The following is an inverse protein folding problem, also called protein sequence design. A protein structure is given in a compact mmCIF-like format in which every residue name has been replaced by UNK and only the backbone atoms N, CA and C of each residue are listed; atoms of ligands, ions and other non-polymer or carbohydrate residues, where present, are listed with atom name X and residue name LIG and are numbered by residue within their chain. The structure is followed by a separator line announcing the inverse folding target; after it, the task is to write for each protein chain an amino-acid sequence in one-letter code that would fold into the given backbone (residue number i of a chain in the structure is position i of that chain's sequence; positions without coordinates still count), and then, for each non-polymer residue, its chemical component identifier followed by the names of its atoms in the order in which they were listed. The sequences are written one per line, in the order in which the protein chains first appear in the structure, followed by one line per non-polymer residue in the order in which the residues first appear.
data_IF_094446237903
#
_entry.id   IF_094446237903
#
_cell.length_a   1.000
_cell.length_b   1.000
_cell.length_c   1.000
_cell.angle_alpha   90.00
_cell.angle_beta   90.00
_cell.angle_gamma   90.00
#
_symmetry.space_group_name_H-M   'P 1'
#
loop_
_entity.id
_entity.type
_entity.pdbx_description
1 polymer ?
#
# COMPACT_ATOMS: atom_id res chain seq x y z
N UNK A 1 -19.82 23.41 -0.34
CA UNK A 1 -19.22 22.99 0.80
C UNK A 1 -17.77 23.39 0.85
N UNK A 2 -17.02 24.02 1.47
CA UNK A 2 -15.36 24.40 1.32
C UNK A 2 -15.02 23.63 2.35
N UNK A 3 -14.32 22.27 2.06
CA UNK A 3 -13.25 21.79 3.19
C UNK A 3 -12.26 22.52 3.70
N UNK A 4 -12.32 22.21 4.85
CA UNK A 4 -11.15 22.56 6.03
C UNK A 4 -9.97 21.94 5.95
N UNK A 5 -8.94 22.42 6.05
CA UNK A 5 -7.49 22.06 5.74
C UNK A 5 -7.30 20.73 6.94
N UNK A 6 -7.90 21.05 8.39
CA UNK A 6 -8.17 19.72 9.43
C UNK A 6 -8.95 18.90 8.64
N UNK A 7 -10.06 18.55 8.23
CA UNK A 7 -10.63 17.83 7.74
C UNK A 7 -9.59 16.84 6.66
N UNK A 8 -9.22 17.35 6.21
CA UNK A 8 -8.42 16.69 4.96
C UNK A 8 -7.19 16.06 5.49
N UNK A 9 -6.61 16.95 6.04
CA UNK A 9 -5.43 16.24 7.24
C UNK A 9 -5.93 15.05 7.58
N UNK A 10 -7.09 14.41 8.40
CA UNK A 10 -7.78 13.58 9.06
C UNK A 10 -7.93 12.38 8.04
N UNK A 11 -8.88 12.91 6.86
CA UNK A 11 -8.70 11.98 5.70
C UNK A 11 -7.56 11.46 5.37
N UNK A 12 -6.38 12.43 4.92
CA UNK A 12 -4.89 11.46 4.40
C UNK A 12 -4.50 10.47 5.55
N UNK A 13 -4.49 11.40 7.02
CA UNK A 13 -4.24 10.28 8.46
C UNK A 13 -4.96 9.12 7.87
N UNK A 14 -6.36 9.11 7.90
CA UNK A 14 -6.86 8.20 7.65
C UNK A 14 -6.63 6.76 6.70
N UNK A 15 -6.43 7.53 5.37
CA UNK A 15 -5.53 7.00 4.46
C UNK A 15 -4.54 5.99 5.02
N UNK A 16 -3.22 6.86 5.10
CA UNK A 16 -2.34 6.62 5.45
C UNK A 16 -2.28 5.25 6.52
N UNK A 17 -3.18 5.43 7.61
CA UNK A 17 -3.66 4.38 8.95
C UNK A 17 -4.61 2.50 8.50
N UNK A 18 -4.84 3.05 6.85
CA UNK A 18 -5.64 2.12 6.17
C UNK A 18 -5.14 1.28 5.37
N UNK A 19 -4.08 2.28 4.77
CA UNK A 19 -2.94 1.57 4.11
C UNK A 19 -1.79 0.78 4.56
N UNK A 20 -2.12 0.88 6.04
CA UNK A 20 -1.00 0.56 6.66
C UNK A 20 -1.36 -0.72 7.48
N UNK A 21 -2.71 -0.56 7.88
CA UNK A 21 -3.10 -1.75 8.48
C UNK A 21 -3.60 -3.00 7.62
N UNK A 22 -3.74 -2.65 5.98
CA UNK A 22 -3.88 -3.46 4.92
C UNK A 22 -2.63 -4.53 4.40
N UNK A 23 -1.67 -3.75 4.92
CA UNK A 23 -0.30 -4.45 4.96
C UNK A 23 0.15 -5.14 5.72
N UNK A 24 -0.29 -4.84 6.79
CA UNK A 24 -0.24 -6.08 8.30
C UNK A 24 -1.23 -7.07 8.14
N UNK A 25 -2.42 -6.68 7.77
CA UNK A 25 -3.24 -8.04 7.43
C UNK A 25 -3.00 -8.82 6.40
N UNK A 26 -2.20 -8.24 5.16
CA UNK A 26 -1.35 -9.04 4.05
C UNK A 26 -0.42 -9.74 4.63
N UNK A 27 0.39 -9.07 5.48
CA UNK A 27 1.19 -9.99 6.05
C UNK A 27 1.11 -11.40 7.26
N UNK A 28 -0.55 -11.20 7.57
CA UNK A 28 -1.02 -12.23 8.72
C UNK A 28 -1.64 -13.10 7.73
N UNK A 29 -2.43 -12.80 6.64
CA UNK A 29 -2.69 -13.89 5.51
C UNK A 29 -1.53 -14.78 5.42
N UNK A 30 0.12 -13.88 5.02
CA UNK A 30 1.12 -15.00 4.08
C UNK A 30 1.47 -15.65 5.50
N UNK A 31 1.73 -14.85 6.83
CA UNK A 31 2.07 -15.75 7.90
C UNK A 31 1.33 -17.00 8.12
N UNK A 32 0.32 -16.98 7.85
CA UNK A 32 -0.68 -17.94 8.75
C UNK A 32 -1.03 -19.29 7.42
N UNK A 33 -0.58 -18.79 6.44
CA UNK A 33 -0.49 -20.07 4.85
C UNK A 33 -1.73 -19.76 4.23
N UNK A 34 -2.43 -18.50 4.42
CA UNK A 34 -3.40 -18.09 4.16
C UNK A 34 -4.53 -17.63 2.52
N UNK A 35 -2.96 -17.96 2.04
CA UNK A 35 -2.96 -16.75 0.89
C UNK A 35 -3.40 -17.80 -0.67
N UNK A 36 -4.22 -18.53 -0.01
CA UNK A 36 -5.11 -19.58 -1.15
C UNK A 36 -6.31 -19.91 -0.23
N UNK A 37 -6.43 -18.91 0.60
CA UNK A 37 -7.74 -19.50 1.21
C UNK A 37 -9.47 -19.58 0.55
N UNK A 38 -8.84 -18.28 -0.45
CA UNK A 38 -9.90 -18.69 -1.27
C UNK A 38 -9.47 -19.23 -2.80
N UNK A 39 -10.02 -19.46 -3.50
CA UNK A 39 -10.20 -20.21 -4.34
C UNK A 39 -9.70 -19.89 -5.45
N UNK A 40 -10.90 -18.53 -5.92
CA UNK A 40 -11.07 -17.74 -6.90
C UNK A 40 -11.05 -16.20 -6.19
N UNK A 41 -11.11 -15.16 -7.76
CA UNK A 41 -11.25 -13.86 -7.38
C UNK A 41 -12.09 -13.31 -8.57
N UNK A 42 -13.69 -12.10 -8.50
CA UNK A 42 -13.66 -11.65 -7.42
C UNK A 42 -14.41 -12.41 -6.46
N UNK A 43 -15.41 -13.41 -6.57
CA UNK A 43 -15.60 -13.99 -5.53
C UNK A 43 -14.55 -15.01 -4.74
N UNK A 44 -14.90 -15.68 -3.77
CA UNK A 44 -14.05 -16.50 -2.97
C UNK A 44 -13.52 -18.20 -3.51
N UNK A 45 -15.28 -18.39 -4.06
CA UNK A 45 -15.62 -19.75 -5.08
C UNK A 45 -16.29 -19.67 -5.53
N UNK A 46 -16.59 -21.19 -6.24
CA UNK A 46 -17.46 -20.77 -7.39
C UNK A 46 -18.86 -20.71 -6.97
N UNK A 47 -18.97 -20.82 -5.88
CA UNK A 47 -20.56 -20.92 -5.24
C UNK A 47 -20.92 -20.08 -3.97
N UNK A 48 -19.73 -19.02 -3.51
CA UNK A 48 -19.99 -18.27 -2.70
C UNK A 48 -18.86 -16.73 -2.77
N UNK A 49 -19.32 -15.55 -2.41
CA UNK A 49 -18.86 -14.85 -2.94
C UNK A 49 -18.14 -14.43 -1.59
N UNK A 50 -18.12 -14.71 -0.69
CA UNK A 50 -17.72 -14.32 0.62
C UNK A 50 -17.95 -15.67 1.25
N UNK A 51 -16.73 -16.29 1.62
CA UNK A 51 -16.71 -17.60 2.60
C UNK A 51 -15.67 -17.30 3.67
N UNK A 52 -16.54 -17.98 5.00
CA UNK A 52 -16.03 -17.81 5.72
C UNK A 52 -15.69 -19.60 6.79
N UNK A 53 -16.05 -20.54 5.60
CA UNK A 53 -16.15 -21.95 6.60
C UNK A 53 -14.88 -22.24 7.21
N UNK A 54 -13.96 -21.73 6.57
CA UNK A 54 -12.75 -21.99 6.88
C UNK A 54 -11.39 -21.17 7.60
N UNK A 55 -11.11 -21.51 8.90
CA UNK A 55 -9.71 -20.43 9.17
C UNK A 55 -9.15 -19.51 8.12
N UNK A 56 -8.46 -20.41 6.95
CA UNK A 56 -7.78 -19.78 5.68
C UNK A 56 -8.85 -18.61 4.63
N UNK A 57 -10.15 -19.32 4.59
CA UNK A 57 -10.50 -18.45 3.89
C UNK A 57 -10.97 -17.56 4.24
N UNK A 58 -11.89 -17.44 5.64
CA UNK A 58 -12.11 -16.11 6.70
C UNK A 58 -10.59 -14.98 7.04
N UNK A 59 -9.76 -15.89 7.11
CA UNK A 59 -8.41 -14.97 7.08
C UNK A 59 -7.84 -13.86 5.68
N UNK A 60 -8.28 -14.70 4.68
CA UNK A 60 -8.35 -13.95 3.65
C UNK A 60 -9.19 -13.39 3.04
N UNK A 61 -10.55 -14.10 3.40
CA UNK A 61 -11.60 -12.75 2.71
C UNK A 61 -12.13 -11.41 3.67
N UNK A 62 -11.31 -11.51 4.71
CA UNK A 62 -11.05 -10.34 5.61
C UNK A 62 -10.33 -8.99 4.97
N UNK A 63 -8.88 -9.58 4.92
CA UNK A 63 -7.82 -8.87 3.98
C UNK A 63 -8.41 -8.02 2.64
N UNK A 64 -9.28 -8.90 1.82
CA UNK A 64 -10.25 -8.53 0.85
C UNK A 64 -11.05 -7.48 0.75
N UNK A 65 -11.89 -8.27 1.99
CA UNK A 65 -13.22 -6.61 2.50
C UNK A 65 -12.17 -5.50 2.88
N UNK A 66 -11.41 -5.41 3.03
CA UNK A 66 -10.63 -4.27 4.27
C UNK A 66 -9.97 -3.81 2.65
N UNK A 67 -10.00 -4.10 1.44
CA UNK A 67 -9.15 -3.32 0.41
C UNK A 67 -10.95 -2.30 0.21
N UNK A 68 -11.69 -3.11 0.16
CA UNK A 68 -12.79 -1.87 0.14
C UNK A 68 -12.83 -0.60 1.18
N UNK A 69 -12.37 -0.65 2.30
CA UNK A 69 -12.30 0.76 2.87
C UNK A 69 -10.76 0.94 2.51
N UNK A 70 -9.66 0.73 2.27
CA UNK A 70 -8.55 1.23 1.49
C UNK A 70 -8.81 2.01 0.26
N UNK A 71 -9.93 1.52 -0.70
CA UNK A 71 -10.44 2.11 -1.67
C UNK A 71 -11.04 3.67 -1.31
N UNK A 72 -12.37 3.05 -0.49
CA UNK A 72 -13.05 3.91 0.19
C UNK A 72 -12.32 5.91 0.25
N UNK A 73 -10.97 5.12 1.42
CA UNK A 73 -10.18 6.27 2.01
C UNK A 73 -10.05 7.11 0.98
N UNK A 74 -8.94 6.38 -0.20
CA UNK A 74 -8.06 7.16 -0.67
C UNK A 74 -9.17 7.78 -2.15
N UNK A 75 -10.25 7.48 -2.37
CA UNK A 75 -11.09 8.05 -3.50
C UNK A 75 -11.64 9.53 -2.57
N UNK A 76 -11.97 9.23 -0.90
CA UNK A 76 -12.11 10.16 -0.12
C UNK A 76 -11.13 11.84 -0.66
N UNK A 77 -9.91 11.31 -0.36
CA UNK A 77 -8.52 11.61 -0.10
C UNK A 77 -8.39 12.69 -1.18
N UNK A 78 -9.04 11.98 -2.79
CA UNK A 78 -9.17 12.81 -3.78
C UNK A 78 -10.03 13.65 -4.01
N UNK A 79 -11.18 13.56 -3.43
CA UNK A 79 -12.29 13.93 -3.71
C UNK A 79 -12.14 15.52 -3.18
N UNK A 80 -11.74 15.28 -1.24
CA UNK A 80 -11.47 16.53 -0.78
C UNK A 80 -10.10 17.05 -1.36
N UNK A 81 -9.47 16.72 -1.80
CA UNK A 81 -8.43 17.35 -2.63
C UNK A 81 -8.59 18.33 -3.66
N UNK A 82 -9.54 17.92 -4.04
CA UNK A 82 -10.13 18.44 -5.67
C UNK A 82 -11.06 19.82 -5.08
N UNK A 83 -12.12 19.37 -3.82
CA UNK A 83 -12.41 20.70 -3.06
C UNK A 83 -11.76 21.40 -2.41
N UNK A 84 -10.35 21.19 -2.07
CA UNK A 84 -9.62 22.09 -1.11
C UNK A 84 -9.33 23.84 -2.09
N UNK A 85 -9.30 24.55 -0.85
CA UNK A 85 -8.63 26.02 -1.79
C UNK A 85 -7.75 26.25 -0.73
N UNK A 86 -6.27 26.98 -1.22
CA UNK A 86 -6.13 26.89 -2.78
C UNK A 86 -6.16 25.45 -3.39
N UNK A 87 -6.28 25.74 -4.63
CA UNK A 87 -5.93 24.11 -5.39
C UNK A 87 -4.43 24.09 -5.21
N UNK A 88 -4.27 22.69 -4.50
CA UNK A 88 -3.09 22.37 -4.78
C UNK A 88 -2.68 21.05 -5.67
N UNK A 89 -1.96 21.05 -6.57
CA UNK A 89 -1.91 20.25 -7.83
C UNK A 89 -0.98 18.97 -7.35
N UNK A 90 0.10 19.21 -6.40
CA UNK A 90 0.77 18.42 -5.32
C UNK A 90 -0.11 17.38 -5.04
N UNK A 91 -0.80 17.51 -4.26
CA UNK A 91 -2.03 16.91 -3.36
C UNK A 91 -3.22 16.13 -4.23
N UNK A 92 -3.36 17.04 -5.68
CA UNK A 92 -4.03 16.17 -6.51
C UNK A 92 -3.41 15.12 -6.91
N UNK A 93 -2.14 15.50 -7.36
CA UNK A 93 -1.65 14.23 -7.88
C UNK A 93 -1.23 13.01 -7.16
N UNK A 94 -0.63 13.19 -6.48
CA UNK A 94 -0.07 12.12 -5.17
C UNK A 94 -1.55 11.39 -5.06
N UNK A 95 -2.99 12.55 -4.47
CA UNK A 95 -4.13 11.24 -4.40
C UNK A 95 -4.38 10.49 -5.33
N UNK A 96 -4.01 10.93 -6.71
CA UNK A 96 -4.80 10.32 -7.51
C UNK A 96 -4.27 9.41 -7.95
N UNK A 97 -2.44 9.27 -7.76
CA UNK A 97 -1.47 7.96 -7.52
C UNK A 97 -1.95 7.61 -6.88
N UNK A 98 -2.74 7.20 -5.64
CA UNK A 98 -2.64 6.51 -4.55
C UNK A 98 -4.07 5.80 -4.85
N UNK A 99 -5.28 6.23 -5.70
CA UNK A 99 -6.47 6.04 -6.31
C UNK A 99 -6.25 4.57 -7.84
N UNK A 100 -5.25 5.39 -8.19
CA UNK A 100 -4.52 4.48 -9.73
C UNK A 100 -4.01 3.24 -9.24
N UNK A 101 -2.90 3.51 -7.78
CA UNK A 101 -2.13 2.34 -7.32
C UNK A 101 -2.80 1.12 -6.43
N UNK A 102 -4.37 2.16 -6.07
CA UNK A 102 -5.32 0.59 -5.31
C UNK A 102 -5.74 0.08 -6.32
N UNK A 103 -5.90 0.26 -7.33
CA UNK A 103 -6.71 0.02 -8.77
C UNK A 103 -5.90 -1.13 -8.92
N UNK A 104 -4.67 -0.79 -9.13
CA UNK A 104 -3.41 -1.58 -9.93
C UNK A 104 -3.13 -3.02 -8.53
N UNK A 105 -3.49 -2.34 -7.61
CA UNK A 105 -3.15 -3.59 -6.54
C UNK A 105 -4.03 -4.59 -6.81
N UNK A 106 -6.10 -3.90 -7.03
CA UNK A 106 -6.58 -5.13 -7.05
C UNK A 106 -6.39 -5.86 -8.13
N UNK A 107 -5.73 -6.03 -9.41
CA UNK A 107 -5.57 -6.42 -10.17
C UNK A 107 -4.04 -6.97 -10.43
N UNK A 108 -3.38 -6.83 -9.34
CA UNK A 108 -2.10 -7.60 -8.87
C UNK A 108 -2.87 -8.87 -8.27
N UNK A 109 -3.12 -8.39 -7.08
CA UNK A 109 -3.89 -9.30 -6.07
C UNK A 109 -4.84 -10.48 -6.90
N UNK A 110 -5.73 -10.27 -8.07
CA UNK A 110 -6.32 -11.08 -8.25
C UNK A 110 -5.23 -12.09 -9.64
N UNK A 111 -4.41 -11.71 -10.28
CA UNK A 111 -3.16 -12.58 -10.53
C UNK A 111 -2.60 -13.27 -9.82
N UNK A 112 -1.97 -13.02 -8.77
CA UNK A 112 -1.77 -13.63 -7.50
C UNK A 112 -2.76 -15.02 -7.29
N UNK A 113 -3.91 -14.80 -6.60
CA UNK A 113 -4.61 -15.90 -6.71
C UNK A 113 -4.72 -17.07 -7.75
N UNK A 114 -4.94 -16.23 -9.12
CA UNK A 114 -5.22 -16.91 -10.13
C UNK A 114 -3.87 -18.22 -10.44
N UNK A 115 -2.75 -16.75 -10.32
CA UNK A 115 -1.41 -17.70 -10.61
C UNK A 115 -0.54 -19.00 -9.56
N UNK A 116 -1.45 -18.86 -8.59
CA UNK A 116 -0.89 -20.03 -7.78
C UNK A 116 -0.22 -19.19 -7.06
N UNK A 117 -0.20 -18.24 -6.57
CA UNK A 117 0.78 -17.14 -5.65
C UNK A 117 1.96 -17.25 -6.59
N UNK A 118 2.06 -17.04 -7.52
CA UNK A 118 3.30 -16.92 -8.38
C UNK A 118 4.24 -16.07 -7.93
N UNK A 119 5.78 -16.06 -7.26
CA UNK A 119 6.50 -15.12 -6.93
C UNK A 119 6.76 -14.11 -7.35
N UNK A 120 6.36 -13.95 -8.68
CA UNK A 120 6.96 -12.36 -9.66
C UNK A 120 5.75 -11.41 -9.43
N UNK A 121 4.24 -11.95 -9.51
CA UNK A 121 3.16 -11.38 -9.38
C UNK A 121 3.30 -11.13 -7.73
N UNK A 122 3.45 -12.22 -6.67
CA UNK A 122 3.53 -11.45 -5.25
C UNK A 122 4.25 -10.35 -5.01
N UNK A 123 5.43 -10.88 -5.47
CA UNK A 123 6.54 -9.71 -5.35
C UNK A 123 5.95 -8.18 -5.72
N UNK A 124 5.93 -8.25 -6.85
CA UNK A 124 5.07 -7.14 -7.14
C UNK A 124 4.02 -6.23 -6.57
N UNK A 125 3.13 -6.86 -6.27
CA UNK A 125 2.00 -6.60 -5.40
C UNK A 125 2.70 -6.15 -3.59
N UNK A 126 3.75 -6.71 -3.49
CA UNK A 126 4.07 -6.34 -2.03
C UNK A 126 5.19 -4.77 -2.09
N UNK A 127 6.04 -4.54 -3.62
CA UNK A 127 6.51 -3.74 -3.98
C UNK A 127 5.72 -2.48 -3.94
N UNK A 128 4.41 -2.58 -4.72
CA UNK A 128 3.45 -1.50 -5.26
C UNK A 128 2.67 -1.27 -3.89
N UNK A 129 2.83 -1.85 -2.77
CA UNK A 129 2.16 -1.58 -1.47
C UNK A 129 3.25 -0.87 -0.66
N UNK A 130 4.09 -1.29 -0.81
CA UNK A 130 5.56 0.02 -0.28
C UNK A 130 5.06 1.63 -1.12
N UNK A 131 5.27 1.20 -2.06
CA UNK A 131 5.21 2.57 -2.94
C UNK A 131 4.17 3.14 -2.49
N UNK A 132 2.84 2.63 -2.69
CA UNK A 132 1.37 3.28 -1.73
C UNK A 132 1.50 3.58 -0.79
N UNK A 133 2.06 2.77 0.30
CA UNK A 133 2.35 3.80 1.88
C UNK A 133 3.41 5.03 1.20
N UNK A 134 4.80 4.52 0.90
CA UNK A 134 5.39 5.90 0.78
C UNK A 134 4.84 7.04 0.11
N UNK A 135 3.71 7.01 -0.39
CA UNK A 135 2.98 7.81 -1.28
C UNK A 135 2.12 8.60 -0.53
N UNK A 136 1.51 7.98 1.03
CA UNK A 136 0.39 8.21 1.48
C UNK A 136 0.93 8.71 2.39
N UNK A 137 2.47 8.18 3.03
CA UNK A 137 2.79 9.18 4.41
C UNK A 137 3.27 10.55 3.65
N UNK A 138 3.70 10.85 2.32
CA UNK A 138 4.27 11.85 1.90
C UNK A 138 3.21 13.03 1.64
N UNK A 139 2.02 12.30 1.39
CA UNK A 139 0.38 13.39 1.05
C UNK A 139 -0.25 13.81 2.70
N UNK A 140 0.22 12.76 3.53
CA UNK A 140 -0.02 13.55 5.11
C UNK A 140 1.24 14.33 5.39
N UNK A 141 2.33 13.96 5.35
CA UNK A 141 3.23 15.19 5.09
C UNK A 141 3.14 16.68 4.90
N UNK A 142 2.45 16.33 3.61
CA UNK A 142 2.51 17.33 1.89
C UNK A 142 1.49 18.55 2.79
N UNK A 143 0.03 17.41 3.47
CA UNK A 143 -1.12 17.68 4.16
C UNK A 143 -0.79 18.74 5.46
N UNK A 144 0.17 18.32 6.03
CA UNK A 144 0.46 19.08 7.72
C UNK A 144 1.17 20.12 7.39
N UNK A 145 2.03 20.27 6.26
CA UNK A 145 3.01 20.92 6.30
C UNK A 145 1.78 22.21 6.43
N UNK A 146 0.11 22.88 6.15
CA UNK A 146 -0.34 23.43 6.11
C UNK A 146 -0.81 23.99 7.58
N UNK A 147 -0.05 23.61 8.81
CA UNK A 147 -0.28 24.35 10.02
C UNK A 147 -0.13 25.30 10.36
N UNK A 148 0.43 26.60 9.96
CA UNK A 148 0.82 27.76 10.72
C UNK A 148 0.96 29.17 9.85
N UNK A 149 0.49 29.33 8.61
CA UNK A 149 0.21 30.57 8.30
C UNK A 149 -0.54 30.76 6.66
N UNK A 150 -1.54 31.58 6.61
CA UNK A 150 -1.98 32.06 5.22
C UNK A 150 -0.81 32.28 3.92
N UNK A 151 0.36 31.88 4.65
CA UNK A 151 1.59 32.55 3.61
C UNK A 151 1.44 30.63 3.46
N UNK A 152 2.39 30.54 2.36
CA UNK A 152 2.72 29.35 1.82
C UNK A 152 4.23 29.24 2.35
N UNK A 153 4.23 28.60 3.55
CA UNK A 153 5.71 28.23 4.31
C UNK A 153 6.65 28.04 2.96
N UNK A 154 7.27 28.54 2.16
CA UNK A 154 8.76 27.81 1.23
C UNK A 154 8.61 26.31 2.12
N UNK A 155 9.13 25.68 1.07
CA UNK A 155 9.25 24.65 1.71
C UNK A 155 10.70 24.56 2.11
N UNK A 156 10.54 24.15 3.96
CA UNK A 156 11.91 24.62 4.68
C UNK A 156 12.97 24.02 4.66
N UNK A 157 13.31 25.21 4.15
CA UNK A 157 15.12 25.18 3.75
C UNK A 157 15.52 24.06 4.03
N UNK A 158 15.89 22.65 4.08
CA UNK A 158 16.39 21.39 4.28
C UNK A 158 17.15 21.62 5.51
N UNK A 159 16.24 20.91 7.01
CA UNK A 159 17.26 21.28 7.99
C UNK A 159 18.98 21.05 8.28
N UNK A 160 18.88 20.69 7.45
CA UNK A 160 20.55 19.80 6.94
C UNK A 160 20.86 19.87 5.62
N UNK A 161 21.87 20.91 5.34
CA UNK A 161 22.39 20.96 4.14
C UNK A 161 24.11 20.74 4.66
N UNK A 162 24.15 19.52 3.38
CA UNK A 162 25.38 19.18 3.17
C UNK A 162 25.53 18.25 2.22
N UNK A 163 26.47 18.22 1.34
CA UNK A 163 27.05 16.92 0.59
C UNK A 163 27.26 15.70 1.03
N UNK A 164 27.68 15.47 2.50
CA UNK A 164 27.78 14.39 2.82
C UNK A 164 26.27 14.61 3.78
N UNK A 165 25.46 14.94 3.96
CA UNK A 165 23.91 14.58 4.56
C UNK A 165 23.12 13.65 3.59
N UNK A 166 23.18 14.68 2.17
CA UNK A 166 22.82 13.96 0.89
C UNK A 166 23.39 12.98 0.80
N UNK A 167 24.51 12.52 0.14
CA UNK A 167 25.31 11.15 0.56
C UNK A 167 24.63 9.83 1.45
N UNK A 168 24.43 10.27 2.74
CA UNK A 168 24.12 10.01 3.55
C UNK A 168 22.72 9.79 3.25
N UNK A 169 21.79 10.31 3.01
CA UNK A 169 20.56 10.19 2.76
C UNK A 169 20.40 8.88 1.49
N UNK A 170 21.13 9.14 0.31
CA UNK A 170 20.78 8.28 -0.83
C UNK A 170 21.19 7.08 -0.80
N UNK A 171 22.83 6.48 -0.03
CA UNK A 171 23.00 5.97 0.82
C UNK A 171 22.23 4.98 1.38
N UNK A 172 21.41 5.73 2.24
CA UNK A 172 19.99 4.87 3.27
C UNK A 172 19.18 4.22 2.66
N UNK A 173 18.77 5.32 1.66
CA UNK A 173 17.76 4.79 0.61
C UNK A 173 17.83 4.00 -0.47
N UNK A 174 18.82 3.72 -1.05
CA UNK A 174 19.54 2.95 -1.40
C UNK A 174 19.40 1.35 -1.14
N UNK A 175 20.42 1.45 0.08
CA UNK A 175 20.24 -0.06 0.96
C UNK A 175 19.17 -0.33 1.69
N UNK A 176 18.03 0.52 1.71
CA UNK A 176 16.97 0.29 2.27
C UNK A 176 16.19 -0.51 1.26
N UNK A 177 16.29 0.24 0.03
CA UNK A 177 15.36 -0.56 -1.25
C UNK A 177 16.14 -1.80 -1.27
N UNK A 178 17.30 -1.83 -1.51
CA UNK A 178 18.20 -3.43 -1.51
C UNK A 178 17.63 -4.40 -0.91
N UNK A 179 17.75 -3.80 0.41
CA UNK A 179 17.19 -4.82 1.32
C UNK A 179 15.76 -5.00 1.32
N UNK A 180 14.91 -4.59 0.80
CA UNK A 180 13.14 -4.37 0.79
C UNK A 180 14.01 -5.42 -0.49
N UNK A 181 13.96 -5.59 -1.48
CA UNK A 181 13.79 -6.24 -3.07
C UNK A 181 14.24 -7.58 -2.25
N UNK A 182 15.63 -7.49 -1.95
CA UNK A 182 16.15 -8.81 -1.52
C UNK A 182 15.67 -9.83 -0.33
N UNK A 183 14.82 -9.36 0.36
CA UNK A 183 13.68 -9.94 1.26
C UNK A 183 12.59 -10.45 0.74
N UNK A 184 12.06 -9.83 -0.74
CA UNK A 184 10.87 -10.21 -1.00
C UNK A 184 11.65 -11.46 -2.07
N UNK A 185 12.10 -11.54 -2.32
CA UNK A 185 12.92 -12.56 -3.40
C UNK A 185 13.54 -13.56 -2.39
N UNK A 186 13.91 -13.60 -1.39
CA UNK A 186 14.30 -14.55 -0.63
C UNK A 186 12.80 -15.26 0.39
N UNK A 187 12.01 -14.15 0.69
CA UNK A 187 10.83 -14.84 1.02
C UNK A 187 9.64 -15.36 0.08
N UNK A 188 9.99 -15.00 -1.30
CA UNK A 188 9.81 -15.93 -2.51
C UNK A 188 10.62 -17.27 -2.73
N UNK A 189 11.69 -17.62 -2.32
CA UNK A 189 12.33 -18.72 -2.34
C UNK A 189 11.80 -19.49 -1.11
N UNK A 190 12.23 -18.99 0.04
CA UNK A 190 11.65 -20.14 1.23
C UNK A 190 9.92 -20.62 1.69
N UNK A 191 10.06 -21.24 2.48
CA UNK A 191 8.95 -21.70 2.72
C UNK A 191 7.67 -20.54 3.15
N UNK A 192 7.98 -19.85 3.50
CA UNK A 192 6.58 -18.70 3.47
C UNK A 192 6.19 -17.98 2.76
N UNK A 193 6.17 -18.39 1.58
CA UNK A 193 5.64 -17.64 0.61
C UNK A 193 3.89 -17.75 0.15
N UNK A 194 3.46 -17.81 1.17
CA UNK A 194 1.77 -17.57 1.64
C UNK A 194 0.84 -18.90 1.56
N UNK A 195 1.53 -20.12 1.14
CA UNK A 195 1.05 -21.17 1.45
C UNK A 195 1.63 -22.15 0.75
N UNK A 196 1.53 -23.39 1.63
CA UNK A 196 2.81 -24.51 1.59
C UNK A 196 3.26 -25.36 0.13
N UNK A 197 1.97 -24.73 -0.91
CA UNK A 197 1.91 -25.20 -2.07
C UNK A 197 2.01 -24.38 -2.94
N UNK A 198 2.56 -23.24 -2.99
CA UNK A 198 2.96 -22.11 -3.46
C UNK A 198 4.18 -22.46 -4.74
N UNK A 199 4.39 -21.75 -5.70
CA UNK A 199 5.34 -21.69 -6.15
C UNK A 199 6.04 -21.13 -5.92
N UNK A 200 7.58 -21.51 -5.84
CA UNK A 200 8.56 -21.11 -5.81
C UNK A 200 9.75 -20.32 -6.38
N UNK A 201 10.54 -19.25 -6.14
CA UNK A 201 11.52 -18.87 -7.27
C UNK A 201 12.89 -20.29 -6.92
N UNK A 202 12.76 -20.92 -8.03
CA UNK A 202 13.71 -22.50 -8.24
C UNK A 202 15.47 -21.31 -8.29
N UNK A 203 15.67 -20.64 -7.59
CA UNK A 203 17.41 -21.06 -6.97
C UNK A 203 17.61 -22.43 -6.31
N UNK A 204 17.49 -22.99 -7.32
CA UNK A 204 18.26 -24.53 -6.42
C UNK A 204 19.47 -23.73 -6.17
N UNK A 205 20.12 -23.80 -4.80
CA UNK A 205 21.39 -24.40 -4.57
C UNK A 205 21.40 -25.89 -4.17
#
# INVERSE_FOLDING_TARGET
MRVSHRGYLRATQGAFVALYLIIITGSLVRLTGSGLGCADWPQCSESKFIDVSSTHAAIEQINRLFTGVVAASVILCVLLSLRLKPKRRDLIAMSIVLVAGVMMQVIIGAIVVWTGLNPFSNIAHFLVSIFLMTTAYMLVRHASIFRTTDEVAPRGEPLLKGQTIEKIVKTLLVATGAAVVTGTLVTGSGPHAGDETAVRLGFAM
#
